data_IF_653078281855
#
_entry.id   IF_653078281855
#
_cell.length_a   1.000
_cell.length_b   1.000
_cell.length_c   1.000
_cell.angle_alpha   90.00
_cell.angle_beta   90.00
_cell.angle_gamma   90.00
#
_symmetry.space_group_name_H-M   'P 1'
#
loop_
_entity.id
_entity.type
_entity.pdbx_description
1 polymer ?
#
# COMPACT_ATOMS: atom_id res chain seq x y z
N UNK A 1 -61.92 -19.05 -60.74
CA UNK A 1 -60.82 -18.43 -61.81
C UNK A 1 -59.50 -17.68 -61.50
N UNK A 2 -58.61 -17.88 -61.44
CA UNK A 2 -57.46 -17.20 -61.33
C UNK A 2 -56.95 -15.90 -62.34
N UNK A 3 -56.42 -15.32 -61.62
CA UNK A 3 -55.17 -14.60 -61.93
C UNK A 3 -53.78 -14.19 -61.41
N UNK A 4 -52.93 -14.35 -62.33
CA UNK A 4 -51.41 -14.69 -62.52
C UNK A 4 -50.84 -13.95 -62.09
N UNK A 5 -49.20 -13.72 -61.91
CA UNK A 5 -48.60 -12.43 -62.11
C UNK A 5 -47.18 -12.34 -61.41
N UNK A 6 -46.57 -12.83 -61.61
CA UNK A 6 -44.66 -12.10 -61.64
C UNK A 6 -43.91 -11.43 -60.80
N UNK A 7 -43.14 -12.62 -59.88
CA UNK A 7 -41.83 -12.39 -59.83
C UNK A 7 -41.12 -11.43 -59.36
N UNK A 8 -40.07 -11.68 -58.42
CA UNK A 8 -38.78 -10.77 -57.51
C UNK A 8 -37.99 -10.53 -58.35
N UNK A 9 -36.98 -9.02 -57.63
CA UNK A 9 -35.74 -8.88 -57.79
C UNK A 9 -35.10 -7.61 -57.01
N UNK A 10 -33.55 -8.02 -56.29
CA UNK A 10 -32.96 -7.07 -56.30
C UNK A 10 -32.55 -7.84 -54.32
N UNK A 11 -30.96 -8.61 -54.77
CA UNK A 11 -30.11 -8.41 -53.77
C UNK A 11 -29.49 -7.96 -53.10
N UNK A 12 -29.53 -7.94 -51.91
CA UNK A 12 -28.29 -6.45 -51.35
C UNK A 12 -26.87 -7.27 -51.10
N UNK A 13 -25.95 -7.06 -51.19
CA UNK A 13 -24.59 -7.39 -51.68
C UNK A 13 -23.75 -7.14 -49.98
N UNK A 14 -23.20 -8.23 -49.25
CA UNK A 14 -22.46 -8.01 -48.24
C UNK A 14 -20.83 -6.79 -48.43
N UNK A 15 -20.77 -5.95 -47.84
CA UNK A 15 -19.81 -5.39 -48.18
C UNK A 15 -18.76 -5.76 -46.88
N UNK A 16 -17.34 -6.78 -47.74
CA UNK A 16 -16.04 -6.78 -47.10
C UNK A 16 -14.94 -5.95 -46.77
N UNK A 17 -14.69 -5.74 -45.66
CA UNK A 17 -13.75 -4.74 -44.75
C UNK A 17 -12.54 -5.79 -44.83
N UNK A 18 -12.05 -5.13 -45.90
CA UNK A 18 -10.29 -5.88 -45.37
C UNK A 18 -9.21 -5.74 -43.98
N UNK A 19 -9.07 -6.80 -43.49
CA UNK A 19 -7.92 -6.34 -43.04
C UNK A 19 -6.64 -6.61 -43.40
N UNK A 20 -5.47 -5.49 -43.20
CA UNK A 20 -4.23 -6.56 -44.16
C UNK A 20 -3.68 -6.83 -42.77
N UNK A 21 -2.92 -8.25 -42.81
CA UNK A 21 -2.52 -8.93 -42.07
C UNK A 21 -0.94 -9.16 -43.02
N UNK A 22 -0.08 -9.51 -42.32
CA UNK A 22 1.51 -9.76 -42.53
C UNK A 22 2.27 -8.84 -43.20
N UNK A 23 3.60 -8.84 -41.86
CA UNK A 23 4.69 -9.50 -41.94
C UNK A 23 5.45 -10.03 -40.51
N UNK A 24 5.38 -11.49 -40.39
CA UNK A 24 6.30 -11.96 -39.62
C UNK A 24 7.52 -11.45 -40.20
N UNK A 25 8.75 -11.76 -39.67
CA UNK A 25 10.08 -12.21 -39.95
C UNK A 25 10.57 -12.73 -38.80
N UNK A 26 10.71 -13.87 -38.52
CA UNK A 26 11.21 -14.86 -37.71
C UNK A 26 13.02 -14.51 -37.74
N UNK A 27 13.82 -15.18 -36.16
CA UNK A 27 15.43 -16.02 -37.01
C UNK A 27 16.35 -15.26 -35.51
N UNK A 28 16.83 -15.39 -35.05
CA UNK A 28 17.43 -16.46 -33.85
C UNK A 28 18.90 -16.64 -33.67
N UNK A 29 19.09 -16.86 -32.82
CA UNK A 29 20.18 -17.36 -32.36
C UNK A 29 21.60 -16.06 -31.86
N UNK A 30 22.66 -16.07 -31.58
CA UNK A 30 23.38 -17.04 -30.72
C UNK A 30 24.30 -16.19 -29.73
N UNK A 31 24.43 -16.93 -28.66
CA UNK A 31 26.02 -16.22 -27.55
C UNK A 31 26.93 -15.93 -28.47
N UNK A 32 27.89 -15.14 -27.90
CA UNK A 32 29.17 -15.86 -26.98
C UNK A 32 30.53 -14.66 -27.35
N UNK A 33 30.75 -14.71 -25.41
CA UNK A 33 31.98 -13.43 -25.04
C UNK A 33 33.16 -13.43 -26.06
N UNK A 34 33.43 -12.01 -25.24
CA UNK A 34 34.98 -11.95 -25.03
C UNK A 34 35.19 -10.72 -24.48
N UNK A 35 36.00 -11.30 -23.06
CA UNK A 35 37.44 -10.51 -23.06
C UNK A 35 38.41 -9.14 -23.16
N UNK A 36 38.36 -7.93 -22.41
CA UNK A 36 40.05 -7.80 -22.20
C UNK A 36 39.84 -6.74 -20.89
N UNK A 37 40.41 -6.90 -19.62
CA UNK A 37 41.95 -7.00 -19.59
C UNK A 37 42.75 -5.61 -19.35
N UNK A 38 42.63 -5.15 -18.49
CA UNK A 38 43.96 -4.78 -17.81
C UNK A 38 44.31 -2.97 -17.80
N UNK A 39 44.99 -2.12 -17.04
CA UNK A 39 45.48 -2.52 -16.06
C UNK A 39 45.47 -1.69 -14.71
N UNK A 40 46.47 -2.08 -13.53
CA UNK A 40 46.71 -1.10 -12.67
C UNK A 40 47.82 -0.72 -12.54
N UNK A 41 47.93 0.76 -12.48
CA UNK A 41 48.76 1.68 -11.85
C UNK A 41 48.95 1.74 -10.47
N UNK A 42 50.40 1.45 -10.05
CA UNK A 42 50.78 1.78 -8.35
C UNK A 42 51.18 3.39 -8.47
N UNK A 43 50.50 3.75 -7.60
CA UNK A 43 51.24 5.22 -7.01
C UNK A 43 51.29 4.80 -5.92
N UNK A 44 52.25 4.31 -5.25
CA UNK A 44 53.56 4.86 -4.34
C UNK A 44 53.48 6.05 -3.49
N UNK A 45 52.57 6.69 -2.91
CA UNK A 45 52.74 7.88 -1.92
C UNK A 45 53.45 7.58 -0.60
N UNK A 46 54.59 8.78 -0.47
CA UNK A 46 55.75 8.27 0.99
C UNK A 46 54.24 8.54 1.92
N UNK A 47 54.18 7.67 2.84
CA UNK A 47 53.98 7.75 4.33
C UNK A 47 54.38 8.40 5.14
N UNK A 48 53.86 9.95 5.57
CA UNK A 48 54.16 10.58 6.71
C UNK A 48 53.20 9.95 7.84
N UNK A 49 53.65 10.06 8.89
CA UNK A 49 52.88 9.33 10.35
C UNK A 49 51.87 10.36 10.65
N UNK A 50 51.02 9.57 10.23
CA UNK A 50 49.41 10.17 10.69
C UNK A 50 48.91 9.85 12.14
N UNK A 51 49.76 11.32 12.94
CA UNK A 51 49.06 11.44 14.20
C UNK A 51 48.06 11.16 14.40
N UNK A 52 47.54 9.93 15.44
CA UNK A 52 46.37 9.19 15.69
C UNK A 52 45.76 10.37 15.67
N UNK A 53 44.08 10.89 15.49
CA UNK A 53 43.41 11.40 15.97
C UNK A 53 42.93 11.39 17.26
N UNK A 54 42.21 12.23 17.92
CA UNK A 54 41.83 11.72 19.56
C UNK A 54 41.00 10.85 19.91
N UNK A 55 40.25 10.08 20.58
CA UNK A 55 39.77 9.18 20.41
C UNK A 55 38.06 10.23 20.38
N UNK A 56 37.77 10.23 18.74
CA UNK A 56 36.61 10.90 18.92
C UNK A 56 35.31 10.64 19.90
N UNK A 57 35.25 11.42 20.93
CA UNK A 57 34.29 11.30 21.79
C UNK A 57 32.94 10.34 20.98
N UNK A 58 32.52 9.32 22.03
CA UNK A 58 31.66 8.42 21.49
C UNK A 58 30.56 8.57 21.65
N UNK A 59 29.74 9.30 20.66
CA UNK A 59 28.65 9.62 20.62
C UNK A 59 27.81 8.73 21.27
N UNK A 60 27.15 9.22 22.93
CA UNK A 60 26.52 8.31 23.29
C UNK A 60 25.16 7.81 22.46
N UNK A 61 25.02 6.84 22.02
CA UNK A 61 23.96 6.23 21.61
C UNK A 61 22.16 6.62 21.96
N UNK A 62 21.49 6.90 21.54
CA UNK A 62 20.36 7.40 21.35
C UNK A 62 19.56 6.15 22.81
N UNK A 63 19.66 6.23 23.96
CA UNK A 63 18.31 5.26 24.38
C UNK A 63 17.01 4.73 23.60
N UNK A 64 16.93 3.80 23.97
CA UNK A 64 15.61 2.88 23.48
C UNK A 64 14.35 4.12 23.23
N UNK A 65 13.87 4.78 24.69
CA UNK A 65 12.84 5.40 25.03
C UNK A 65 12.77 7.13 23.91
N UNK A 66 14.05 6.96 24.06
CA UNK A 66 14.33 8.38 22.78
C UNK A 66 13.60 7.97 21.17
N UNK A 67 14.50 6.91 21.08
CA UNK A 67 14.34 6.38 19.64
C UNK A 67 13.01 6.65 19.38
N UNK A 68 12.29 5.55 20.28
CA UNK A 68 10.67 5.19 20.12
C UNK A 68 10.27 6.65 20.25
N UNK A 69 10.59 7.59 21.17
CA UNK A 69 9.46 9.10 21.00
C UNK A 69 9.83 9.97 19.76
N UNK A 70 11.24 9.65 19.17
CA UNK A 70 11.54 10.59 17.87
C UNK A 70 10.90 9.88 16.66
N UNK A 71 10.53 8.58 16.57
CA UNK A 71 10.13 7.72 15.38
C UNK A 71 8.46 7.91 15.61
N UNK A 72 7.99 8.26 16.71
CA UNK A 72 6.58 9.02 16.81
C UNK A 72 6.20 10.53 16.75
N UNK A 73 7.35 11.03 16.54
CA UNK A 73 7.26 12.51 16.55
C UNK A 73 7.50 12.63 15.13
N UNK A 74 8.20 12.16 14.21
CA UNK A 74 8.57 11.96 12.95
C UNK A 74 7.16 11.45 12.15
N UNK A 75 6.40 10.30 12.72
CA UNK A 75 5.27 9.64 12.04
C UNK A 75 4.27 10.62 11.93
N UNK A 76 4.22 11.66 12.93
CA UNK A 76 3.27 12.53 13.35
C UNK A 76 3.31 13.65 12.12
N UNK A 77 4.56 14.02 12.29
CA UNK A 77 5.41 14.98 11.21
C UNK A 77 4.66 14.33 9.95
N UNK A 78 5.02 13.39 9.28
CA UNK A 78 4.67 12.72 8.32
C UNK A 78 3.67 13.04 7.66
N UNK A 79 2.46 12.61 8.66
CA UNK A 79 0.95 12.47 8.46
C UNK A 79 0.63 13.86 8.83
N UNK A 80 1.12 15.08 9.12
CA UNK A 80 1.04 16.38 9.10
C UNK A 80 1.14 16.72 7.50
N UNK A 81 2.61 16.82 7.30
CA UNK A 81 2.60 16.87 5.88
C UNK A 81 1.65 16.23 4.67
N UNK A 82 1.66 15.11 4.72
CA UNK A 82 0.62 14.20 4.23
C UNK A 82 -0.61 15.10 4.25
N UNK A 83 -1.05 15.25 5.46
CA UNK A 83 -2.60 16.05 5.06
C UNK A 83 -2.70 17.59 4.63
N UNK A 84 -1.41 18.37 4.68
CA UNK A 84 -1.00 19.03 4.40
C UNK A 84 -0.95 19.81 2.78
N UNK A 85 -0.38 18.34 1.75
CA UNK A 85 -0.37 18.00 0.70
C UNK A 85 -1.68 17.47 0.09
N UNK A 86 -2.70 17.21 0.78
CA UNK A 86 -4.12 16.81 0.47
C UNK A 86 -4.74 18.38 0.06
N UNK A 87 -4.61 19.26 1.50
CA UNK A 87 -5.58 20.40 1.12
C UNK A 87 -4.75 20.87 0.26
N UNK A 88 -3.80 21.39 -0.13
CA UNK A 88 -2.90 22.24 -1.22
C UNK A 88 -3.35 21.78 -2.32
N UNK A 89 -3.52 20.07 -2.84
CA UNK A 89 -4.05 20.06 -3.76
C UNK A 89 -5.60 20.11 -3.94
N UNK A 90 -6.52 20.15 -3.20
CA UNK A 90 -7.72 20.05 -3.06
C UNK A 90 -8.37 21.80 -2.74
N UNK A 91 -7.39 22.51 -2.48
CA UNK A 91 -7.44 23.87 -3.15
C UNK A 91 -6.99 24.39 -4.61
N UNK A 92 -5.94 23.70 -5.36
CA UNK A 92 -5.62 23.82 -6.58
C UNK A 92 -6.80 23.70 -7.55
N UNK A 93 -7.66 21.96 -7.46
CA UNK A 93 -8.82 21.85 -7.94
C UNK A 93 -9.92 22.48 -8.23
N UNK A 94 -9.96 22.84 -6.86
CA UNK A 94 -11.29 24.15 -6.57
C UNK A 94 -11.02 25.17 -7.17
N UNK A 95 -9.62 25.55 -7.71
CA UNK A 95 -9.47 27.41 -8.78
C UNK A 95 -9.37 26.54 -10.10
N UNK A 96 -8.63 25.66 -10.63
CA UNK A 96 -9.11 24.74 -11.86
C UNK A 96 -10.30 24.58 -12.64
N UNK A 97 -11.72 24.04 -11.15
CA UNK A 97 -12.90 23.85 -11.75
C UNK A 97 -13.33 25.24 -11.16
N UNK A 98 -12.94 26.39 -10.77
CA UNK A 98 -13.97 27.82 -11.04
C UNK A 98 -13.49 28.54 -12.14
N UNK A 99 -12.67 28.61 -12.78
CA UNK A 99 -11.73 28.86 -14.22
C UNK A 99 -12.51 28.19 -14.88
N UNK A 100 -12.89 26.87 -14.99
CA UNK A 100 -13.53 26.33 -16.20
C UNK A 100 -14.83 26.47 -15.74
N UNK A 101 -15.80 26.44 -15.28
CA UNK A 101 -16.94 27.45 -14.59
C UNK A 101 -17.05 28.71 -15.44
N UNK A 102 -15.96 29.68 -15.34
CA UNK A 102 -16.39 30.85 -16.26
C UNK A 102 -16.08 30.40 -17.57
N UNK A 103 -15.24 29.47 -17.93
CA UNK A 103 -14.92 29.43 -19.15
C UNK A 103 -16.02 28.60 -20.26
N UNK A 104 -16.84 28.37 -19.66
CA UNK A 104 -18.15 27.82 -20.35
C UNK A 104 -18.07 26.22 -20.51
N UNK A 105 -16.72 25.63 -20.56
CA UNK A 105 -16.55 24.42 -20.72
C UNK A 105 -16.76 23.39 -19.49
N UNK A 106 -17.71 22.88 -19.28
CA UNK A 106 -18.10 21.96 -18.14
C UNK A 106 -17.80 20.68 -18.36
N UNK A 107 -16.49 20.01 -18.92
CA UNK A 107 -15.62 18.77 -18.44
C UNK A 107 -15.89 18.66 -17.05
N UNK A 108 -16.83 18.90 -16.39
CA UNK A 108 -16.23 17.84 -14.90
C UNK A 108 -16.01 16.49 -15.36
N UNK A 109 -14.94 16.55 -15.32
CA UNK A 109 -14.14 14.80 -15.05
C UNK A 109 -14.29 14.54 -13.29
N UNK A 110 -15.37 14.71 -12.89
CA UNK A 110 -15.45 13.81 -11.39
C UNK A 110 -15.59 12.42 -12.21
N UNK A 111 -13.88 12.01 -12.16
CA UNK A 111 -13.76 10.79 -11.69
C UNK A 111 -14.41 10.97 -9.98
N UNK A 112 -15.18 10.13 -9.66
CA UNK A 112 -15.85 10.28 -8.70
C UNK A 112 -14.63 9.29 -8.00
N UNK A 113 -14.19 9.98 -6.64
CA UNK A 113 -12.96 9.29 -6.23
C UNK A 113 -13.86 8.55 -5.22
N UNK A 114 -14.11 7.30 -5.26
CA UNK A 114 -15.14 6.46 -4.34
C UNK A 114 -14.39 6.67 -3.06
N UNK A 115 -15.22 7.14 -1.68
CA UNK A 115 -14.91 6.71 -1.08
C UNK A 115 -14.12 5.75 -0.58
N UNK A 116 -14.42 4.72 -0.94
CA UNK A 116 -13.50 3.27 -0.93
C UNK A 116 -11.82 3.28 -1.89
N UNK A 117 -11.46 4.41 -2.54
CA UNK A 117 -10.93 4.32 -3.18
C UNK A 117 -9.70 5.14 -2.52
N UNK A 118 -8.51 3.77 -2.10
CA UNK A 118 -7.46 4.17 -1.42
C UNK A 118 -6.59 4.80 -2.73
N UNK A 119 -5.01 5.60 -2.11
CA UNK A 119 -4.59 6.39 -3.39
C UNK A 119 -4.48 5.50 -4.16
N UNK A 120 -4.16 5.01 -4.46
CA UNK A 120 -3.56 3.48 -5.02
C UNK A 120 -4.38 2.15 -5.07
N UNK A 121 -4.28 1.68 -6.20
CA UNK A 121 -4.79 0.03 -6.24
C UNK A 121 -3.63 -0.81 -6.21
N UNK A 122 -3.10 -1.65 -5.06
CA UNK A 122 -2.31 -2.01 -5.05
C UNK A 122 -0.72 -1.75 -4.65
N UNK A 123 0.48 -2.15 -4.54
CA UNK A 123 1.63 -1.83 -4.18
C UNK A 123 2.51 -0.77 -5.26
N UNK A 124 1.58 0.78 -5.16
CA UNK A 124 2.38 1.74 -6.09
C UNK A 124 2.97 2.69 -5.09
N UNK A 125 4.15 2.95 -5.26
CA UNK A 125 4.53 3.73 -4.00
C UNK A 125 4.25 4.93 -4.71
N UNK A 126 3.77 5.68 -3.69
CA UNK A 126 3.29 7.31 -3.78
C UNK A 126 4.32 8.36 -4.13
N UNK A 127 4.19 9.09 -4.97
CA UNK A 127 4.81 10.13 -5.17
C UNK A 127 5.36 10.79 -4.00
N UNK A 128 6.82 10.37 -3.04
CA UNK A 128 6.33 11.67 -1.45
C UNK A 128 8.07 12.20 -1.69
N UNK A 129 7.44 13.56 -2.83
CA UNK A 129 7.95 14.86 -2.69
C UNK A 129 8.46 15.81 -1.82
N UNK A 130 9.19 16.65 -1.48
CA UNK A 130 9.28 17.36 -0.80
C UNK A 130 9.22 17.30 1.14
N UNK A 131 8.71 17.63 1.55
CA UNK A 131 8.67 17.55 2.69
C UNK A 131 8.15 16.48 3.29
N UNK A 132 7.23 15.83 2.65
CA UNK A 132 6.75 14.48 2.29
C UNK A 132 7.38 13.53 2.74
N UNK A 133 8.62 13.32 1.50
CA UNK A 133 9.79 12.07 1.41
C UNK A 133 10.74 12.46 2.71
N UNK A 134 11.01 13.64 3.36
CA UNK A 134 12.10 14.12 3.90
C UNK A 134 11.53 13.16 5.01
N UNK A 135 10.00 13.56 5.69
CA UNK A 135 9.83 12.87 6.85
C UNK A 135 9.16 11.06 6.84
N UNK A 136 8.89 10.68 5.84
CA UNK A 136 8.99 9.52 5.32
C UNK A 136 10.66 8.90 5.56
N UNK A 137 11.19 9.22 4.95
CA UNK A 137 12.89 8.87 5.05
C UNK A 137 13.35 8.82 6.46
N UNK A 138 12.73 9.49 7.63
CA UNK A 138 13.21 10.04 8.65
C UNK A 138 12.75 8.51 9.63
N UNK A 139 11.31 8.88 9.09
CA UNK A 139 10.54 7.75 9.77
C UNK A 139 11.00 6.25 9.55
N UNK A 140 11.28 5.69 8.54
CA UNK A 140 11.56 5.00 8.12
C UNK A 140 13.43 4.17 8.92
N UNK A 141 14.17 5.20 8.76
CA UNK A 141 15.42 5.18 9.31
C UNK A 141 15.70 5.09 10.66
N UNK A 142 14.19 5.59 11.58
CA UNK A 142 14.27 5.79 12.68
C UNK A 142 13.01 4.33 13.54
N UNK A 143 12.69 4.04 12.62
CA UNK A 143 12.12 2.36 12.35
C UNK A 143 13.17 1.19 12.30
N UNK A 144 14.05 1.40 11.22
CA UNK A 144 14.90 0.60 11.18
C UNK A 144 15.96 0.52 12.60
N UNK A 145 16.71 1.61 12.97
CA UNK A 145 17.28 1.77 13.82
C UNK A 145 16.76 1.10 15.52
N UNK A 146 15.40 1.23 15.54
CA UNK A 146 14.37 1.10 16.49
C UNK A 146 14.75 -0.84 16.26
N UNK A 147 14.14 -1.25 14.98
CA UNK A 147 14.33 -3.16 14.69
C UNK A 147 15.39 -3.67 14.95
N UNK A 148 16.48 -2.99 14.70
CA UNK A 148 18.64 -3.05 15.04
C UNK A 148 18.34 -3.42 16.44
N UNK A 149 17.32 -3.08 17.61
CA UNK A 149 17.44 -3.28 19.25
C UNK A 149 16.39 -3.87 19.30
N UNK A 150 15.78 -4.67 18.55
CA UNK A 150 14.12 -5.47 18.90
C UNK A 150 13.71 -5.94 19.84
N UNK A 151 12.76 -5.15 21.44
CA UNK A 151 13.06 -5.99 22.47
C UNK A 151 12.39 -7.29 22.46
N UNK A 152 11.44 -7.82 21.53
CA UNK A 152 10.81 -8.92 21.85
C UNK A 152 11.59 -9.42 20.05
N UNK A 153 11.89 -10.91 20.85
CA UNK A 153 13.02 -11.75 19.63
C UNK A 153 12.00 -12.45 18.89
N UNK A 154 10.84 -12.67 19.54
CA UNK A 154 10.08 -13.74 18.90
C UNK A 154 8.53 -13.05 19.25
N UNK A 155 8.07 -12.20 18.16
CA UNK A 155 7.10 -11.41 18.71
C UNK A 155 5.97 -12.46 18.13
N UNK A 156 5.75 -13.61 17.62
CA UNK A 156 5.02 -14.63 16.91
C UNK A 156 5.01 -15.47 18.23
N UNK A 157 5.26 -15.68 19.16
CA UNK A 157 5.09 -15.86 20.18
C UNK A 157 3.86 -16.44 21.02
N UNK A 158 3.07 -17.77 21.13
CA UNK A 158 1.71 -17.99 21.37
C UNK A 158 1.09 -17.77 20.23
N UNK A 159 1.60 -17.36 19.03
CA UNK A 159 0.28 -17.51 18.00
C UNK A 159 -0.44 -18.47 18.05
N UNK A 160 -2.37 -18.20 17.79
CA UNK A 160 -3.06 -19.15 18.11
C UNK A 160 -3.29 -19.20 19.42
N UNK A 161 -2.46 -19.32 20.39
CA UNK A 161 -3.04 -18.95 22.34
C UNK A 161 -3.50 -17.61 22.45
N UNK A 162 -3.84 -17.41 23.64
CA UNK A 162 -3.90 -16.55 23.98
C UNK A 162 -3.09 -15.22 25.08
N UNK A 163 -1.51 -16.18 25.02
CA UNK A 163 -0.98 -15.25 25.69
C UNK A 163 0.26 -14.33 24.18
N UNK A 164 -0.38 -14.49 22.85
CA UNK A 164 0.17 -13.65 22.11
C UNK A 164 0.13 -12.44 22.33
N UNK A 165 1.22 -11.71 22.58
CA UNK A 165 1.27 -10.52 22.85
C UNK A 165 1.01 -8.85 21.62
N UNK A 166 0.76 -9.67 20.38
CA UNK A 166 -0.11 -9.18 18.90
C UNK A 166 -1.52 -9.09 19.40
N UNK A 167 -2.33 -9.94 20.36
CA UNK A 167 -3.66 -9.98 20.58
C UNK A 167 -4.06 -8.39 20.91
N UNK A 168 -5.38 -7.95 20.31
CA UNK A 168 -5.89 -6.73 20.18
C UNK A 168 -5.65 -5.83 19.26
N UNK A 169 -5.99 -4.78 19.29
CA UNK A 169 -6.20 -3.61 18.55
C UNK A 169 -5.01 -2.70 18.46
N UNK A 170 -4.65 -2.27 17.10
CA UNK A 170 -3.56 -1.20 16.45
C UNK A 170 -3.50 -0.44 15.70
N UNK A 171 -4.11 1.19 16.50
CA UNK A 171 -4.41 2.23 15.19
C UNK A 171 -3.25 2.39 14.15
N UNK A 172 -3.37 2.87 12.90
CA UNK A 172 -2.14 2.98 12.20
C UNK A 172 -0.98 4.74 12.54
N UNK A 173 -0.27 4.82 12.62
CA UNK A 173 0.41 5.65 12.73
C UNK A 173 0.90 6.43 11.33
N UNK A 174 1.74 5.15 10.75
CA UNK A 174 2.47 5.72 9.82
C UNK A 174 2.78 4.02 8.57
N UNK A 175 2.54 4.72 7.48
CA UNK A 175 1.98 3.54 6.57
C UNK A 175 2.98 3.83 5.36
N UNK A 176 4.01 3.65 4.22
CA UNK A 176 4.68 3.34 3.15
C UNK A 176 3.66 3.35 1.77
N UNK A 177 2.64 1.71 2.35
CA UNK A 177 1.65 1.27 1.52
C UNK A 177 0.22 1.83 1.30
N UNK A 178 0.23 2.63 -0.09
CA UNK A 178 -1.03 3.27 -1.10
C UNK A 178 -2.62 2.90 -0.26
N UNK A 179 -1.96 1.60 -0.41
CA UNK A 179 -3.85 0.98 0.15
C UNK A 179 -4.60 0.82 1.62
N UNK A 180 -3.30 1.21 2.50
CA UNK A 180 -3.94 1.46 3.48
C UNK A 180 -4.20 3.26 3.53
N UNK A 181 -4.13 3.81 3.08
CA UNK A 181 -4.20 5.42 2.78
C UNK A 181 -5.37 5.78 1.92
N UNK A 182 -5.59 6.63 3.25
CA UNK A 182 -7.23 7.13 2.73
C UNK A 182 -7.24 8.13 2.89
N UNK A 183 -7.32 9.19 2.03
CA UNK A 183 -7.99 10.80 1.89
C UNK A 183 -9.08 11.06 2.37
N UNK A 184 -9.54 12.36 3.46
CA UNK A 184 -10.93 12.82 3.95
C UNK A 184 -11.58 13.33 2.58
N UNK A 185 -12.63 12.87 2.85
CA UNK A 185 -13.75 13.45 1.72
C UNK A 185 -14.98 13.86 2.16
N UNK A 186 -15.40 15.22 1.86
CA UNK A 186 -16.64 16.11 2.26
C UNK A 186 -17.88 14.72 2.93
N UNK A 187 -18.27 13.35 1.93
CA UNK A 187 -19.09 12.41 3.24
C UNK A 187 -18.61 11.37 4.02
N UNK A 188 -17.54 10.97 3.59
CA UNK A 188 -16.47 10.41 4.60
C UNK A 188 -16.08 10.76 5.80
N UNK A 189 -15.58 11.68 5.98
CA UNK A 189 -14.95 12.57 6.74
C UNK A 189 -13.29 12.17 6.43
N UNK A 190 -12.70 12.34 7.84
CA UNK A 190 -11.04 11.67 7.90
C UNK A 190 -11.65 10.02 8.38
N UNK A 191 -11.54 9.22 7.65
CA UNK A 191 -10.89 7.92 7.40
C UNK A 191 -10.19 7.27 9.41
N UNK A 192 -10.70 6.99 9.69
CA UNK A 192 -9.55 6.00 10.78
C UNK A 192 -9.73 4.62 10.30
N UNK A 193 -7.95 4.51 10.26
CA UNK A 193 -7.45 2.59 9.81
C UNK A 193 -7.16 2.29 11.33
N UNK A 194 -7.49 1.25 11.90
CA UNK A 194 -7.05 0.14 12.31
C UNK A 194 -6.77 -0.99 12.35
N UNK A 195 -5.84 -2.05 12.63
CA UNK A 195 -6.26 -3.72 12.52
C UNK A 195 -6.46 -4.20 14.10
N UNK A 196 -7.71 -4.92 13.92
CA UNK A 196 -7.95 -5.91 15.57
C UNK A 196 -7.09 -6.96 14.97
N UNK A 197 -6.37 -7.38 15.97
CA UNK A 197 -5.74 -9.00 16.00
C UNK A 197 -6.21 -9.83 16.72
N UNK A 198 -7.17 -10.74 16.18
CA UNK A 198 -7.59 -12.21 17.01
C UNK A 198 -6.51 -13.12 17.00
N UNK A 199 -5.56 -13.02 17.65
CA UNK A 199 -4.84 -14.60 17.58
C UNK A 199 -4.57 -15.47 18.03
N UNK A 200 -5.63 -15.40 18.99
CA UNK A 200 -6.63 -16.94 19.23
C UNK A 200 -7.19 -17.69 18.00
N UNK A 201 -7.49 -17.29 17.02
CA UNK A 201 -8.08 -17.11 16.00
C UNK A 201 -7.12 -17.13 14.30
N UNK A 202 -6.21 -16.43 14.92
CA UNK A 202 -5.30 -16.46 13.99
C UNK A 202 -5.61 -15.75 12.68
N UNK A 203 -6.51 -14.41 13.40
CA UNK A 203 -6.91 -13.18 12.08
C UNK A 203 -6.09 -12.28 12.06
N UNK A 204 -6.04 -11.06 11.33
CA UNK A 204 -5.85 -9.94 11.14
C UNK A 204 -6.78 -9.44 10.35
N UNK A 205 -7.51 -8.15 10.93
CA UNK A 205 -8.70 -8.05 11.02
C UNK A 205 -8.77 -6.22 10.51
N UNK A 206 -7.91 -6.07 9.32
CA UNK A 206 -8.15 -4.86 8.75
C UNK A 206 -9.01 -3.83 8.62
N UNK A 207 -9.78 -2.88 9.31
CA UNK A 207 -10.33 -2.19 9.99
C UNK A 207 -10.35 -0.17 9.51
N UNK A 208 -11.48 0.25 8.45
CA UNK A 208 -11.70 1.79 8.53
C UNK A 208 -12.90 1.98 8.57
N UNK A 209 -12.57 2.99 9.86
CA UNK A 209 -14.47 3.11 9.76
C UNK A 209 -14.53 4.97 9.24
N UNK A 210 -15.57 5.33 8.43
CA UNK A 210 -15.92 6.45 8.33
C UNK A 210 -17.13 7.32 8.98
N UNK A 211 -16.28 8.62 10.29
CA UNK A 211 -16.84 8.66 11.15
C UNK A 211 -17.76 9.42 10.48
N UNK A 212 -18.22 10.21 9.48
CA UNK A 212 -19.19 11.41 9.15
C UNK A 212 -20.52 10.27 8.87
N UNK A 213 -21.70 11.00 8.95
CA UNK A 213 -22.89 10.33 8.84
C UNK A 213 -23.80 10.46 7.19
N UNK A 214 -23.22 10.95 6.26
CA UNK A 214 -23.75 11.71 4.76
C UNK A 214 -23.13 10.75 4.42
N UNK A 215 -22.07 9.48 4.45
CA UNK A 215 -22.51 8.35 3.35
C UNK A 215 -23.34 7.33 3.84
N UNK A 216 -23.59 6.06 3.55
CA UNK A 216 -24.32 5.05 3.04
C UNK A 216 -23.32 3.98 4.01
N UNK A 217 -22.29 4.21 4.40
CA UNK A 217 -21.12 3.02 4.33
C UNK A 217 -20.90 3.55 5.75
N UNK A 218 -20.60 3.01 6.42
CA UNK A 218 -20.02 3.07 8.05
C UNK A 218 -18.35 2.76 8.13
N UNK A 219 -17.96 1.71 7.18
CA UNK A 219 -16.40 0.88 7.42
C UNK A 219 -16.82 -0.10 6.37
N UNK A 220 -15.47 -0.72 6.64
CA UNK A 220 -15.47 -1.88 5.99
C UNK A 220 -13.65 -2.57 6.95
N UNK A 221 -14.21 -4.18 6.57
CA UNK A 221 -13.65 -5.06 7.76
C UNK A 221 -12.73 -5.98 6.80
N UNK A 222 -11.32 -6.49 6.67
CA UNK A 222 -10.75 -7.24 5.36
C UNK A 222 -10.18 -8.01 6.44
N UNK A 223 -10.89 -9.68 6.39
CA UNK A 223 -10.25 -10.10 7.32
C UNK A 223 -9.31 -11.40 6.42
N UNK A 224 -7.70 -11.51 7.20
CA UNK A 224 -7.24 -12.05 6.70
C UNK A 224 -6.47 -13.29 7.53
N UNK A 225 -6.40 -14.40 7.30
CA UNK A 225 -5.71 -15.68 7.82
C UNK A 225 -4.27 -15.34 7.71
N UNK A 226 -3.92 -15.54 9.38
CA UNK A 226 -2.51 -15.29 9.59
C UNK A 226 -1.75 -16.50 9.50
N UNK A 227 -0.46 -17.32 8.89
CA UNK A 227 0.20 -18.47 8.89
C UNK A 227 1.12 -18.06 9.49
N UNK A 228 1.80 -18.56 10.58
CA UNK A 228 3.60 -18.54 11.10
C UNK A 228 4.58 -19.22 9.99
N UNK A 229 5.31 -18.40 9.65
CA UNK A 229 6.47 -18.73 8.47
C UNK A 229 7.37 -19.30 9.61
N UNK A 230 7.92 -18.21 10.49
CA UNK A 230 9.23 -18.26 11.35
C UNK A 230 8.89 -17.40 12.72
N UNK A 231 9.54 -16.87 13.40
CA UNK A 231 9.49 -16.07 14.79
C UNK A 231 9.22 -15.19 14.66
N UNK A 232 8.72 -14.19 13.24
CA UNK A 232 8.45 -12.77 13.15
C UNK A 232 7.90 -12.66 11.60
N UNK A 233 7.92 -13.50 11.11
CA UNK A 233 7.38 -14.01 9.86
C UNK A 233 6.08 -14.45 9.63
N UNK A 234 4.79 -13.73 9.09
CA UNK A 234 3.86 -14.27 8.63
C UNK A 234 3.35 -14.29 6.97
N UNK A 235 2.84 -15.30 6.87
CA UNK A 235 2.12 -15.21 5.41
C UNK A 235 0.24 -15.11 5.41
N UNK A 236 -0.02 -14.32 4.65
CA UNK A 236 -1.33 -13.90 4.30
C UNK A 236 -2.22 -14.25 3.56
N UNK A 237 -3.48 -14.88 4.12
CA UNK A 237 -4.36 -15.61 3.07
C UNK A 237 -6.06 -14.64 3.40
N UNK A 238 -6.35 -14.31 2.28
CA UNK A 238 -7.30 -13.13 2.57
C UNK A 238 -8.47 -14.02 2.32
N UNK A 239 -9.61 -13.61 3.29
CA UNK A 239 -10.66 -14.17 3.37
C UNK A 239 -11.81 -14.08 2.48
N UNK A 240 -11.98 -12.25 2.98
CA UNK A 240 -13.32 -11.86 2.76
C UNK A 240 -13.16 -10.36 3.39
N UNK A 241 -13.88 -9.68 2.60
CA UNK A 241 -14.60 -8.61 3.37
C UNK A 241 -15.61 -8.16 3.99
N UNK A 242 -16.13 -7.71 5.53
CA UNK A 242 -17.27 -6.58 5.73
C UNK A 242 -17.31 -5.28 5.33
N UNK A 243 -18.04 -5.33 4.28
CA UNK A 243 -18.86 -3.88 4.26
C UNK A 243 -20.29 -3.46 5.45
N UNK A 244 -19.68 -2.37 5.82
CA UNK A 244 -20.54 -2.04 7.14
C UNK A 244 -21.23 -0.80 6.34
N UNK A 245 -22.04 -1.17 6.81
CA UNK A 245 -23.40 -0.32 6.33
C UNK A 245 -24.38 0.54 6.90
N UNK A 246 -24.79 1.87 7.30
CA UNK A 246 -26.05 2.75 7.82
C UNK A 246 -27.36 2.42 7.33
N UNK A 247 -27.84 0.73 6.65
CA UNK A 247 -28.99 0.41 6.36
C UNK A 247 -29.65 -0.12 7.63
N UNK A 248 -31.01 0.19 7.54
CA UNK A 248 -32.38 -0.96 8.03
C UNK A 248 -32.07 -2.07 7.94
N UNK A 249 -31.70 -2.51 6.60
CA UNK A 249 -32.40 -3.71 5.65
C UNK A 249 -30.87 -4.47 5.78
N UNK A 250 -29.68 -3.64 5.78
CA UNK A 250 -28.45 -4.49 5.74
C UNK A 250 -27.58 -4.00 5.85
N UNK A 251 -27.17 -3.74 7.24
CA UNK A 251 -25.92 -3.34 8.23
C UNK A 251 -24.94 -3.97 7.57
N UNK A 252 -24.76 -5.22 7.32
CA UNK A 252 -23.02 -5.72 6.86
C UNK A 252 -23.68 -6.36 5.58
N UNK A 253 -22.81 -6.12 4.44
CA UNK A 253 -22.44 -7.02 3.49
C UNK A 253 -21.71 -8.15 3.72
N UNK A 254 -21.28 -8.96 3.15
CA UNK A 254 -19.99 -9.94 3.03
C UNK A 254 -20.11 -10.74 1.98
N UNK A 255 -18.31 -9.94 1.25
CA UNK A 255 -18.01 -10.33 0.14
C UNK A 255 -16.51 -11.09 0.29
N UNK A 256 -17.22 -12.67 -0.25
CA UNK A 256 -15.58 -13.70 -0.20
C UNK A 256 -14.68 -12.84 -1.10
N UNK A 257 -13.17 -13.13 -1.07
CA UNK A 257 -12.47 -12.47 -1.42
C UNK A 257 -12.15 -13.71 -2.43
N UNK A 258 -11.75 -13.45 -3.85
CA UNK A 258 -11.10 -14.35 -4.64
C UNK A 258 -9.71 -14.82 -4.25
N UNK A 259 -9.63 -15.89 -4.44
CA UNK A 259 -7.81 -16.65 -4.16
C UNK A 259 -6.92 -15.51 -4.35
N UNK A 260 -5.83 -15.52 -3.17
CA UNK A 260 -4.84 -14.55 -3.70
C UNK A 260 -3.75 -14.44 -5.18
N UNK A 261 -3.81 -15.59 -6.11
CA UNK A 261 -3.46 -15.40 -7.59
C UNK A 261 -4.46 -14.55 -8.29
N UNK A 262 -5.46 -14.34 -8.06
CA UNK A 262 -7.07 -13.59 -8.99
C UNK A 262 -6.38 -12.22 -8.61
N UNK A 263 -6.44 -11.82 -6.80
CA UNK A 263 -6.48 -10.23 -6.63
C UNK A 263 -5.07 -10.27 -6.99
N UNK A 264 -4.09 -11.00 -7.17
CA UNK A 264 -2.47 -10.62 -7.76
C UNK A 264 -2.82 -9.34 -8.91
N UNK A 265 -3.28 -10.96 -9.97
CA UNK A 265 -3.67 -10.71 -11.39
C UNK A 265 -4.17 -9.43 -11.71
N UNK A 266 -5.59 -9.05 -10.68
CA UNK A 266 -5.83 -8.25 -10.90
C UNK A 266 -5.36 -6.64 -10.69
N UNK A 267 -4.51 -7.05 -9.41
CA UNK A 267 -3.72 -6.07 -9.18
C UNK A 267 -2.63 -5.51 -10.18
N UNK A 268 -2.00 -6.35 -11.04
CA UNK A 268 -0.68 -6.30 -11.89
C UNK A 268 -1.85 -5.72 -12.71
N UNK A 269 -3.35 -6.25 -13.21
CA UNK A 269 -3.17 -5.68 -14.47
C UNK A 269 -3.86 -3.78 -14.33
N UNK A 270 -4.68 -3.98 -13.06
CA UNK A 270 -5.16 -2.21 -12.52
C UNK A 270 -3.87 -1.63 -12.57
N UNK A 271 -2.45 -2.04 -11.66
CA UNK A 271 -1.77 -1.07 -11.65
C UNK A 271 -0.53 -0.79 -13.45
N UNK A 272 -1.37 -1.45 -14.06
CA UNK A 272 -0.76 -1.34 -15.77
C UNK A 272 0.58 -1.99 -15.26
N UNK A 273 1.12 -3.23 -14.41
CA UNK A 273 2.10 -3.73 -14.47
C UNK A 273 3.29 -3.12 -13.71
N UNK A 274 2.75 -2.04 -13.13
CA UNK A 274 3.87 -1.57 -11.86
C UNK A 274 3.68 -1.88 -10.94
N UNK A 275 2.88 -2.69 -10.43
CA UNK A 275 2.51 -3.37 -9.21
C UNK A 275 4.12 -4.11 -8.50
N UNK A 276 5.15 -3.66 -7.99
CA UNK A 276 6.03 -4.65 -7.57
C UNK A 276 4.97 -5.11 -6.53
N UNK A 277 5.35 -6.66 -6.79
CA UNK A 277 4.68 -8.19 -6.11
C UNK A 277 5.90 -9.37 -5.82
N UNK A 278 5.87 -9.53 -4.72
CA UNK A 278 7.02 -10.42 -4.13
C UNK A 278 6.23 -11.81 -4.41
N UNK A 279 7.35 -12.56 -4.99
CA UNK A 279 7.38 -14.09 -5.37
C UNK A 279 6.82 -14.93 -3.85
N UNK A 280 7.33 -14.30 -2.96
CA UNK A 280 6.73 -15.08 -1.67
C UNK A 280 5.40 -14.87 -1.29
N UNK A 281 4.72 -14.51 -1.78
CA UNK A 281 3.26 -14.13 -1.63
C UNK A 281 3.22 -13.28 -0.74
N UNK A 282 2.04 -12.78 -0.16
CA UNK A 282 0.74 -11.87 0.60
C UNK A 282 1.43 -12.42 2.01
N UNK A 283 2.30 -11.52 3.20
CA UNK A 283 2.91 -11.46 4.06
C UNK A 283 3.49 -10.33 4.48
N UNK A 284 4.25 -10.42 6.02
CA UNK A 284 4.94 -9.53 6.60
C UNK A 284 6.43 -10.05 7.73
N UNK A 285 7.32 -9.10 7.61
CA UNK A 285 8.38 -9.58 8.43
C UNK A 285 7.82 -8.50 9.68
N UNK A 286 7.50 -8.83 11.33
CA UNK A 286 7.69 -8.30 12.50
C UNK A 286 8.84 -8.06 12.38
N UNK A 287 9.10 -6.09 12.41
CA UNK A 287 10.26 -5.87 12.61
C UNK A 287 10.69 -5.05 13.89
N UNK A 288 9.52 -4.48 14.94
CA UNK A 288 9.57 -4.13 16.43
C UNK A 288 8.44 -4.56 16.93
N UNK A 289 8.07 -5.12 18.17
CA UNK A 289 6.66 -5.47 19.34
C UNK A 289 6.95 -5.18 20.17
N UNK A 290 6.42 -3.72 20.91
CA UNK A 290 6.32 -3.55 22.55
C UNK A 290 4.84 -3.79 22.87
N UNK A 291 4.60 -3.60 24.71
CA UNK A 291 3.30 -3.64 24.61
C UNK A 291 2.05 -2.37 24.22
N UNK A 292 3.21 -1.21 23.30
CA UNK A 292 2.33 -0.04 23.15
C UNK A 292 2.33 0.10 21.65
N UNK A 293 3.44 -0.29 20.81
CA UNK A 293 3.83 0.02 19.44
C UNK A 293 4.47 -1.04 19.13
N UNK A 294 3.83 -1.20 17.92
CA UNK A 294 5.05 -2.62 16.98
C UNK A 294 4.67 -1.86 15.73
N UNK A 295 5.77 -2.10 14.90
CA UNK A 295 6.39 -2.17 12.78
C UNK A 295 6.29 -3.31 12.57
N UNK A 296 6.04 -3.43 10.93
CA UNK A 296 6.30 -4.92 9.99
C UNK A 296 6.91 -3.76 9.03
N UNK A 297 7.52 -4.79 7.99
CA UNK A 297 7.55 -4.71 6.87
C UNK A 297 7.33 -5.58 6.17
N UNK A 298 6.05 -5.44 5.26
CA UNK A 298 5.37 -6.53 4.21
C UNK A 298 6.58 -7.26 3.14
N UNK A 299 6.76 -8.08 2.65
CA UNK A 299 6.94 -8.95 1.56
C UNK A 299 7.46 -7.90 0.42
N UNK A 300 6.62 -7.31 0.08
CA UNK A 300 6.71 -6.13 -1.01
C UNK A 300 7.10 -4.77 -0.52
N UNK A 301 7.50 -4.49 0.54
CA UNK A 301 9.20 -3.91 1.01
C UNK A 301 8.23 -2.33 1.64
N UNK A 302 6.60 -2.69 1.42
CA UNK A 302 6.33 -2.14 2.51
C UNK A 302 6.19 -1.59 4.18
N UNK A 303 6.42 -0.13 4.38
CA UNK A 303 6.49 -0.12 6.12
C UNK A 303 5.55 -0.12 7.07
N UNK A 304 4.68 -0.04 8.18
CA UNK A 304 3.87 0.23 8.82
C UNK A 304 3.94 -0.02 10.37
N UNK A 305 3.68 1.15 11.00
CA UNK A 305 3.98 1.89 11.92
C UNK A 305 2.61 1.85 12.94
N UNK A 306 2.11 0.95 13.76
CA UNK A 306 1.35 0.96 14.64
C UNK A 306 1.58 0.75 16.07
N UNK A 307 0.02 1.65 17.06
CA UNK A 307 0.38 2.01 18.14
C UNK A 307 -1.35 1.48 18.60
N UNK A 308 -1.08 0.54 19.79
CA UNK A 308 -1.69 -0.31 20.39
C UNK A 308 -3.05 1.13 20.84
N UNK A 309 -4.33 0.68 20.73
CA UNK A 309 -5.70 1.70 21.14
C UNK A 309 -6.78 1.27 21.80
N UNK A 310 -7.05 1.50 23.05
CA UNK A 310 -8.35 0.87 23.40
C UNK A 310 -9.92 1.34 22.21
N UNK A 311 -9.36 1.00 21.55
CA UNK A 311 -10.83 1.52 20.70
C UNK A 311 -11.70 -0.17 20.54
N UNK A 312 -12.75 0.27 20.90
CA UNK A 312 -13.63 -1.54 21.18
C UNK A 312 -13.60 -1.98 19.49
N UNK A 313 -13.42 -2.86 19.40
CA UNK A 313 -13.55 -3.52 18.25
C UNK A 313 -15.44 -3.64 18.69
N UNK A 314 -16.03 -3.22 17.81
CA UNK A 314 -17.67 -3.47 17.75
C UNK A 314 -18.16 -4.23 16.15
#
# INVERSE_FOLDING_TARGET
MPVEGAKPLFAVSPRRGRYPEFRRRRMAHLAVACLAALPLAAALRLAHPLRAPPPSARATEPDLATLKASLLAAARQFKAAQMAKWEAEARGAAVEAAEAAEGGVAQASERIRSPLQAEAFGNVELGYDGALGVWRNQTIELLEALAARNPTPAPLEGWRTSECKLDGTWRLLFTTGADATFRPTKSGGRPVTFQHIDARKGYFINSVDFPLTEGKLKGFRVVVKGIKLSNNEVSLKFKRVKLLRRSRLAKTVILPLPPNWLLRSVARWASRGKAQLSRRGAGFQILYLDDELRAHKTFDGQYFLQQRCRYKYK
#
